data_IF_077731041764
#
_entry.id   IF_077731041764
#
_cell.length_a   1.000
_cell.length_b   1.000
_cell.length_c   1.000
_cell.angle_alpha   90.00
_cell.angle_beta   90.00
_cell.angle_gamma   90.00
#
_symmetry.space_group_name_H-M   'P 1'
#
loop_
_entity.id
_entity.type
_entity.pdbx_description
1 polymer ?
#
# COMPACT_ATOMS: atom_id res chain seq x y z
N UNK A 1 13.39 -18.97 -50.30
CA UNK A 1 13.00 -19.63 -48.67
C UNK A 1 13.76 -19.14 -47.75
N UNK A 2 14.34 -17.62 -47.84
CA UNK A 2 14.89 -17.14 -46.36
C UNK A 2 14.45 -16.26 -45.82
N UNK A 3 12.98 -15.76 -46.24
CA UNK A 3 12.12 -14.91 -45.48
C UNK A 3 11.44 -15.54 -44.54
N UNK A 4 11.23 -16.95 -44.10
CA UNK A 4 10.40 -17.26 -43.04
C UNK A 4 11.00 -16.93 -41.68
N UNK A 5 11.80 -17.14 -41.73
CA UNK A 5 13.23 -17.27 -40.63
C UNK A 5 13.45 -15.82 -39.50
N UNK A 6 12.55 -14.69 -40.47
CA UNK A 6 12.54 -13.54 -39.72
C UNK A 6 11.32 -13.26 -38.93
N UNK A 7 10.21 -13.66 -39.16
CA UNK A 7 8.22 -13.37 -38.80
C UNK A 7 8.55 -14.11 -37.58
N UNK A 8 9.28 -15.37 -36.68
CA UNK A 8 9.29 -15.66 -35.60
C UNK A 8 9.62 -15.04 -34.32
N UNK A 9 10.82 -14.03 -34.52
CA UNK A 9 11.34 -13.42 -33.38
C UNK A 9 10.59 -11.97 -33.46
N UNK A 10 9.68 -11.46 -34.20
CA UNK A 10 8.87 -10.25 -34.00
C UNK A 10 7.77 -10.60 -33.29
N UNK A 11 6.97 -11.94 -33.95
CA UNK A 11 5.61 -12.45 -33.07
C UNK A 11 5.86 -12.09 -31.96
N UNK A 12 7.82 -12.95 -30.96
CA UNK A 12 7.45 -12.92 -29.59
C UNK A 12 7.52 -11.40 -29.27
N UNK A 13 8.13 -10.29 -29.80
CA UNK A 13 8.40 -8.99 -29.34
C UNK A 13 6.93 -8.31 -28.92
N UNK A 14 5.99 -8.71 -29.46
CA UNK A 14 4.33 -8.32 -29.90
C UNK A 14 3.79 -8.46 -28.60
N UNK A 15 3.77 -9.82 -28.36
CA UNK A 15 3.13 -10.80 -27.25
C UNK A 15 3.58 -10.12 -25.22
N UNK A 16 5.13 -9.26 -25.64
CA UNK A 16 5.41 -8.55 -24.31
C UNK A 16 4.56 -8.04 -23.51
N UNK A 17 3.60 -7.21 -24.24
CA UNK A 17 3.02 -5.95 -23.54
C UNK A 17 1.60 -5.70 -22.97
N UNK A 18 1.18 -7.00 -22.90
CA UNK A 18 -0.40 -7.30 -21.94
C UNK A 18 0.05 -7.02 -20.89
N UNK A 19 0.49 -5.78 -20.27
CA UNK A 19 0.17 -5.48 -18.95
C UNK A 19 -1.13 -5.47 -18.45
N UNK A 20 -1.62 -6.69 -17.78
CA UNK A 20 -3.26 -6.30 -17.19
C UNK A 20 -3.56 -5.33 -16.54
N UNK A 21 -4.23 -4.58 -17.45
CA UNK A 21 -4.85 -3.34 -16.50
C UNK A 21 -5.92 -3.95 -15.67
N UNK A 22 -5.35 -3.18 -14.32
CA UNK A 22 -6.59 -3.45 -13.17
C UNK A 22 -7.60 -3.00 -13.05
N UNK A 23 -8.99 -4.00 -13.14
CA UNK A 23 -9.77 -3.34 -13.17
C UNK A 23 -10.29 -2.72 -11.81
N UNK A 24 -11.77 -1.67 -11.28
CA UNK A 24 -12.00 -1.31 -10.18
C UNK A 24 -12.54 -2.41 -9.33
N UNK A 25 -13.24 -3.71 -9.54
CA UNK A 25 -13.27 -4.90 -9.15
C UNK A 25 -12.03 -5.77 -8.45
N UNK A 26 -10.90 -5.53 -9.11
CA UNK A 26 -9.63 -6.33 -9.11
C UNK A 26 -8.77 -5.72 -7.74
N UNK A 27 -9.35 -4.07 -7.48
CA UNK A 27 -8.91 -3.15 -6.18
C UNK A 27 -9.56 -3.49 -4.74
N UNK A 28 -8.75 -4.43 -4.01
CA UNK A 28 -9.46 -4.45 -3.00
C UNK A 28 -9.06 -3.78 -1.92
N UNK A 29 -9.83 -2.72 -1.25
CA UNK A 29 -9.72 -2.17 -0.22
C UNK A 29 -9.97 -2.40 1.52
N UNK A 30 -9.49 -1.94 2.52
CA UNK A 30 -9.94 -1.56 3.59
C UNK A 30 -11.04 -1.04 4.03
N UNK A 31 -11.92 -1.56 4.95
CA UNK A 31 -13.29 -1.47 5.17
C UNK A 31 -13.59 0.41 5.04
N UNK A 32 -12.55 1.35 5.46
CA UNK A 32 -12.85 2.78 5.41
C UNK A 32 -12.47 3.12 4.39
N UNK A 33 -11.97 2.96 3.25
CA UNK A 33 -10.97 3.07 1.77
C UNK A 33 -11.37 2.47 1.08
N UNK A 34 -11.66 2.73 -0.36
CA UNK A 34 -12.74 2.67 -1.59
C UNK A 34 -11.46 3.08 -3.14
N UNK A 35 -11.79 2.05 -3.68
CA UNK A 35 -11.10 1.45 -5.17
C UNK A 35 -11.66 3.69 -5.44
N UNK A 36 -10.05 3.85 -5.78
CA UNK A 36 -10.14 5.48 -7.21
C UNK A 36 -9.36 5.21 -8.15
N UNK A 37 -9.65 5.56 -9.13
CA UNK A 37 -8.67 5.50 -10.23
C UNK A 37 -7.64 6.72 -9.99
N UNK A 38 -6.58 6.82 -9.92
CA UNK A 38 -5.43 7.84 -9.70
C UNK A 38 -4.53 7.69 -10.77
N UNK A 39 -4.63 8.50 -11.69
CA UNK A 39 -3.81 8.63 -12.84
C UNK A 39 -3.90 7.78 -13.82
N UNK A 40 -3.35 6.00 -14.17
CA UNK A 40 -3.31 5.67 -14.48
C UNK A 40 -3.45 4.05 -14.06
N UNK A 41 -3.92 3.88 -12.61
CA UNK A 41 -4.46 2.75 -11.15
C UNK A 41 -5.15 3.05 -10.78
N UNK A 42 -5.65 1.77 -9.97
CA UNK A 42 -6.51 2.10 -8.84
C UNK A 42 -6.04 1.77 -7.61
N UNK A 43 -6.36 2.76 -6.71
CA UNK A 43 -5.82 3.23 -5.25
C UNK A 43 -6.86 2.73 -4.29
N UNK A 44 -6.63 2.69 -3.17
CA UNK A 44 -7.53 2.71 -1.87
C UNK A 44 -7.09 3.80 -1.10
N UNK A 45 -8.52 4.64 -1.65
CA UNK A 45 -8.31 6.04 -0.71
C UNK A 45 -9.38 5.75 0.43
N UNK A 46 -8.71 6.82 1.43
CA UNK A 46 -9.23 6.69 2.52
C UNK A 46 -10.43 7.68 2.59
N UNK A 47 -11.52 7.08 3.30
CA UNK A 47 -12.86 8.24 3.14
C UNK A 47 -12.33 9.47 4.54
N UNK A 48 -11.52 9.32 5.19
CA UNK A 48 -11.27 10.10 6.62
C UNK A 48 -10.36 11.31 5.95
N UNK A 49 -9.56 10.50 6.01
CA UNK A 49 -7.93 11.16 5.90
C UNK A 49 -7.49 11.70 4.28
N UNK A 50 -8.24 11.02 3.28
CA UNK A 50 -7.88 10.63 1.63
C UNK A 50 -6.00 9.85 1.17
N UNK A 51 -5.90 9.63 2.42
CA UNK A 51 -4.20 8.45 2.42
C UNK A 51 -4.90 7.71 1.00
N UNK A 52 -3.85 7.48 0.46
CA UNK A 52 -3.80 7.06 -0.81
C UNK A 52 -2.80 5.37 -0.65
N UNK A 53 -2.86 4.03 -0.25
CA UNK A 53 -2.53 2.76 -0.30
C UNK A 53 -2.58 2.12 -1.94
N UNK A 54 -2.07 1.05 -2.08
CA UNK A 54 -2.22 0.30 -3.38
C UNK A 54 -2.96 -1.20 -2.60
N UNK A 55 -3.53 -1.15 -3.66
CA UNK A 55 -4.86 -2.38 -3.96
C UNK A 55 -4.12 -3.54 -3.34
N UNK A 56 -5.11 -3.83 -2.76
CA UNK A 56 -4.66 -5.53 -2.03
C UNK A 56 -3.65 -5.42 -1.15
N UNK A 57 -3.46 -4.79 -0.68
CA UNK A 57 -2.15 -4.35 0.49
C UNK A 57 -2.75 -5.20 1.83
N UNK A 58 -1.76 -5.55 2.71
CA UNK A 58 -2.39 -6.13 3.97
C UNK A 58 -2.51 -5.10 5.05
N UNK A 59 -3.17 -5.25 5.50
CA UNK A 59 -3.37 -4.38 6.71
C UNK A 59 -2.47 -4.11 7.70
N UNK A 60 -2.14 -3.05 7.83
CA UNK A 60 -1.12 -2.77 8.77
C UNK A 60 -1.65 -2.20 10.28
N UNK A 61 -0.70 -2.53 11.53
CA UNK A 61 -0.89 -2.39 12.88
C UNK A 61 -1.80 -1.26 13.07
N UNK A 62 -2.13 -0.38 13.74
CA UNK A 62 -2.63 0.58 14.11
C UNK A 62 -1.88 1.34 15.09
N UNK A 63 -1.25 2.36 14.90
CA UNK A 63 -0.52 3.04 15.75
C UNK A 63 -0.77 3.07 17.30
N UNK A 64 -0.40 3.23 18.17
CA UNK A 64 -0.73 2.91 19.83
C UNK A 64 0.27 3.95 19.99
N UNK A 65 -0.49 4.96 21.15
CA UNK A 65 0.37 6.03 21.69
C UNK A 65 -0.12 6.52 23.15
N UNK A 66 0.86 6.72 23.97
CA UNK A 66 0.59 6.94 25.30
C UNK A 66 1.08 8.45 25.62
N UNK A 67 -0.37 8.79 25.91
CA UNK A 67 -0.75 10.29 25.81
C UNK A 67 -1.28 10.86 27.24
N UNK A 68 -0.35 11.02 28.11
CA UNK A 68 -1.15 11.66 29.68
C UNK A 68 -0.85 10.31 30.36
N UNK A 69 -0.42 9.44 30.41
CA UNK A 69 -1.13 7.84 30.74
C UNK A 69 -1.98 7.26 30.50
N UNK A 70 -2.75 7.83 29.39
CA UNK A 70 -3.35 6.80 29.08
C UNK A 70 -3.53 6.66 27.13
N UNK A 71 -3.59 5.26 27.16
CA UNK A 71 -3.28 4.90 25.40
C UNK A 71 -4.32 5.16 24.48
N UNK A 72 -4.11 5.71 23.61
CA UNK A 72 -4.75 5.84 22.30
C UNK A 72 -4.22 5.02 20.99
N UNK A 73 -5.49 5.36 20.05
CA UNK A 73 -4.72 4.51 19.23
C UNK A 73 -5.33 5.37 17.64
N UNK A 74 -4.14 5.46 16.80
CA UNK A 74 -4.44 6.79 15.68
C UNK A 74 -4.97 5.84 14.31
N UNK A 75 -5.39 6.86 13.76
CA UNK A 75 -5.97 6.15 12.38
C UNK A 75 -5.48 5.68 11.66
N UNK A 76 -5.99 4.41 10.64
CA UNK A 76 -4.88 3.79 10.01
C UNK A 76 -4.00 4.63 9.10
N UNK A 77 -2.41 4.04 8.88
CA UNK A 77 -1.42 5.05 8.22
C UNK A 77 -0.95 5.92 9.07
N UNK A 78 -0.98 6.41 10.35
CA UNK A 78 -0.25 6.70 10.90
C UNK A 78 0.52 5.89 11.41
N UNK A 79 1.84 6.64 11.55
CA UNK A 79 3.20 5.31 12.01
C UNK A 79 3.89 6.34 13.07
N UNK A 80 3.23 7.70 13.21
CA UNK A 80 4.39 8.03 14.50
C UNK A 80 3.15 8.60 15.48
N UNK A 81 3.53 9.28 17.05
CA UNK A 81 3.15 9.66 17.90
C UNK A 81 3.26 11.32 17.86
N UNK A 82 3.92 11.90 16.69
CA UNK A 82 4.58 13.11 16.79
C UNK A 82 3.54 14.53 16.39
N UNK A 83 3.56 15.29 17.48
CA UNK A 83 2.64 16.12 17.41
C UNK A 83 1.55 15.90 18.76
N UNK A 84 2.09 15.26 19.57
CA UNK A 84 1.07 14.70 20.79
C UNK A 84 1.72 15.13 21.69
N UNK A 85 0.82 16.11 22.92
CA UNK A 85 1.65 16.32 23.97
C UNK A 85 2.08 14.93 24.97
N UNK A 86 3.02 15.13 25.72
CA UNK A 86 4.02 13.90 26.35
C UNK A 86 3.87 12.38 25.15
N UNK A 87 3.92 12.62 24.27
CA UNK A 87 4.18 11.12 23.15
C UNK A 87 5.41 11.12 23.33
N UNK A 88 6.08 9.75 23.18
CA UNK A 88 7.53 9.63 21.99
C UNK A 88 7.09 10.05 20.45
N UNK A 89 7.94 9.96 20.21
CA UNK A 89 8.07 10.06 18.78
C UNK A 89 7.43 9.24 18.19
N UNK A 90 7.66 7.93 17.83
CA UNK A 90 7.57 6.24 17.66
C UNK A 90 5.83 5.74 18.27
N UNK A 91 5.65 4.94 17.88
CA UNK A 91 4.17 4.39 17.92
C UNK A 91 5.03 3.73 19.23
N UNK A 92 4.15 3.59 20.30
CA UNK A 92 4.45 2.19 21.72
C UNK A 92 4.55 1.20 21.08
N UNK A 93 3.89 0.79 19.79
CA UNK A 93 3.65 -0.63 19.12
C UNK A 93 4.44 -0.72 18.17
N UNK A 94 5.69 -0.30 18.10
CA UNK A 94 6.56 -0.26 17.14
C UNK A 94 6.87 -1.62 16.88
N UNK A 95 7.21 -3.02 17.31
CA UNK A 95 7.47 -4.34 17.50
C UNK A 95 6.61 -4.73 16.80
N UNK A 96 5.19 -4.15 16.63
CA UNK A 96 3.88 -4.85 15.64
C UNK A 96 4.25 -4.54 14.49
N UNK A 97 4.98 -3.42 14.20
CA UNK A 97 5.53 -2.70 12.71
C UNK A 97 6.29 -3.76 12.40
N UNK A 98 7.62 -3.62 12.95
CA UNK A 98 8.66 -4.60 12.72
C UNK A 98 8.25 -5.97 12.19
N UNK A 99 7.58 -6.35 12.63
CA UNK A 99 6.99 -8.13 12.57
C UNK A 99 5.85 -7.77 11.21
N UNK A 100 5.18 -7.11 10.67
CA UNK A 100 5.17 -6.21 10.04
C UNK A 100 5.16 -6.14 9.07
N UNK A 101 6.63 -5.68 8.78
CA UNK A 101 7.87 -5.35 7.75
C UNK A 101 8.80 -6.19 7.42
N UNK A 102 8.72 -7.32 8.16
CA UNK A 102 9.45 -8.31 8.29
C UNK A 102 8.58 -9.33 7.28
N UNK A 103 7.48 -9.45 7.59
CA UNK A 103 6.59 -10.27 6.52
C UNK A 103 6.30 -9.36 5.13
N UNK A 104 6.25 -8.27 5.35
CA UNK A 104 5.85 -7.31 3.71
C UNK A 104 6.87 -6.44 3.37
N UNK A 105 8.03 -6.93 3.62
CA UNK A 105 9.17 -5.98 2.86
C UNK A 105 9.47 -4.94 1.59
N UNK A 106 7.89 -5.38 1.08
CA UNK A 106 8.29 -4.59 -0.07
C UNK A 106 7.66 -2.87 0.74
N UNK A 107 6.68 -3.02 1.81
CA UNK A 107 5.81 -1.74 2.33
C UNK A 107 6.62 -0.79 3.13
N UNK A 108 8.10 -1.12 3.66
CA UNK A 108 8.69 -0.56 4.19
C UNK A 108 9.03 0.82 3.84
N UNK A 109 9.28 1.02 1.97
CA UNK A 109 9.91 2.13 1.39
C UNK A 109 9.01 2.78 1.53
N UNK A 110 7.59 3.07 1.83
CA UNK A 110 6.51 4.15 1.75
C UNK A 110 6.02 4.27 3.01
N UNK A 111 6.42 4.58 4.06
CA UNK A 111 6.25 4.95 5.36
C UNK A 111 7.61 5.31 6.13
#
# INVERSE_FOLDING_TARGET
MKSLFLIAPLLVLLLAVARAVETEEDCKCWKDFVPELHVDHYHCRGLIHKRLFDCNEPEPPLCKCTVDGKQITLDLGETHCAGMKNAGKNCDNDQEFEEFFKQNPHLKLHH
#
